data_IF_355055600348
#
_entry.id   IF_355055600348
#
_cell.length_a   1.000
_cell.length_b   1.000
_cell.length_c   1.000
_cell.angle_alpha   90.00
_cell.angle_beta   90.00
_cell.angle_gamma   90.00
#
_symmetry.space_group_name_H-M   'P 1'
#
loop_
_entity.id
_entity.type
_entity.pdbx_description
1 polymer ?
#
# COMPACT_ATOMS: atom_id res chain seq x y z
N UNK A 1 7.88 2.62 -14.12
CA UNK A 1 6.81 2.23 -12.93
C UNK A 1 7.62 0.78 -12.54
N UNK A 2 7.22 1.13 -11.01
CA UNK A 2 7.66 -1.12 -10.88
C UNK A 2 6.42 -1.33 -10.25
N UNK A 3 6.39 -2.18 -9.33
CA UNK A 3 5.27 -3.03 -8.85
C UNK A 3 3.89 -2.59 -9.01
N UNK A 4 3.70 -1.81 -8.71
CA UNK A 4 1.96 -1.04 -9.03
C UNK A 4 2.12 -0.74 -10.56
N UNK A 5 2.59 -0.49 -11.65
CA UNK A 5 2.37 -0.45 -12.69
C UNK A 5 2.43 -1.78 -13.32
N UNK A 6 3.56 -2.79 -13.17
CA UNK A 6 3.15 -3.97 -13.51
C UNK A 6 2.03 -4.87 -13.26
N UNK A 7 1.22 -4.03 -11.85
CA UNK A 7 0.25 -4.51 -11.54
C UNK A 7 -0.93 -4.64 -12.39
N UNK A 8 -1.09 -3.54 -12.57
CA UNK A 8 -1.66 -2.55 -13.37
C UNK A 8 -2.26 -2.90 -15.07
N UNK A 9 -0.74 -3.86 -15.70
CA UNK A 9 -0.58 -3.91 -16.75
C UNK A 9 -1.08 -5.69 -16.79
N UNK A 10 -0.93 -6.06 -15.67
CA UNK A 10 -0.87 -7.63 -15.74
C UNK A 10 -2.24 -7.80 -14.88
N UNK A 11 -3.54 -6.91 -15.09
CA UNK A 11 -4.98 -6.88 -14.57
C UNK A 11 -5.25 -7.30 -13.21
N UNK A 12 -4.36 -6.99 -12.15
CA UNK A 12 -4.32 -7.44 -10.74
C UNK A 12 -4.77 -5.67 -10.35
N UNK A 13 -6.18 -5.72 -9.81
CA UNK A 13 -6.34 -4.47 -9.13
C UNK A 13 -5.96 -3.91 -8.01
N UNK A 14 -5.54 -2.51 -7.91
CA UNK A 14 -4.54 -2.00 -7.01
C UNK A 14 -5.68 -0.94 -6.49
N UNK A 15 -5.68 -0.80 -5.02
CA UNK A 15 -6.41 0.19 -4.52
C UNK A 15 -6.07 1.51 -4.91
N UNK A 16 -6.90 2.81 -4.53
CA UNK A 16 -7.17 3.85 -5.35
C UNK A 16 -5.72 4.89 -4.60
N UNK A 17 -5.52 4.12 -3.60
CA UNK A 17 -4.84 5.15 -2.78
C UNK A 17 -5.63 4.78 -1.45
N UNK A 18 -4.47 3.86 -0.26
CA UNK A 18 -4.73 4.32 1.08
C UNK A 18 -4.25 4.94 2.01
N UNK A 19 -4.42 5.35 2.72
CA UNK A 19 -4.04 6.24 3.94
C UNK A 19 -3.99 8.02 3.48
N UNK A 20 -2.50 8.64 3.90
CA UNK A 20 -2.12 9.67 3.58
C UNK A 20 -1.78 10.08 2.15
N UNK A 21 -1.30 8.76 2.00
CA UNK A 21 -0.53 8.48 0.40
C UNK A 21 -1.51 9.19 -0.23
N UNK A 22 -2.57 9.90 -0.60
CA UNK A 22 -3.63 9.86 -1.08
C UNK A 22 -3.40 11.22 -1.71
N UNK A 23 -3.00 12.05 -0.38
CA UNK A 23 -2.62 13.61 -0.98
C UNK A 23 -1.55 14.02 -1.41
N UNK A 24 -0.86 12.73 -2.37
CA UNK A 24 0.41 13.19 -2.75
C UNK A 24 0.27 13.46 -4.41
N UNK A 25 0.17 14.98 -5.20
CA UNK A 25 -0.31 14.95 -6.41
C UNK A 25 0.79 14.39 -7.49
N UNK A 26 1.80 14.26 -7.09
CA UNK A 26 3.30 13.22 -7.17
C UNK A 26 2.94 12.08 -7.59
N UNK A 27 2.37 11.35 -6.56
CA UNK A 27 1.46 9.45 -6.66
C UNK A 27 0.40 9.86 -7.74
N UNK A 28 -0.37 10.93 -7.38
CA UNK A 28 -1.20 10.44 -8.56
C UNK A 28 -0.67 10.69 -9.84
N UNK A 29 0.00 11.45 -10.52
CA UNK A 29 0.91 12.09 -11.81
C UNK A 29 1.50 10.59 -12.36
N UNK A 30 2.18 10.14 -11.23
CA UNK A 30 2.81 9.05 -11.43
C UNK A 30 1.67 7.66 -11.68
N UNK A 31 0.37 7.93 -11.45
CA UNK A 31 -0.12 6.41 -11.17
C UNK A 31 -0.30 5.72 -10.28
N UNK A 32 0.55 6.30 -9.10
CA UNK A 32 0.28 5.24 -7.58
C UNK A 32 -1.13 5.22 -6.94
N UNK A 33 -1.54 6.44 -7.11
CA UNK A 33 -2.96 6.63 -6.38
C UNK A 33 -3.69 6.84 -7.66
N UNK A 34 -5.09 6.39 -7.58
CA UNK A 34 -6.08 6.88 -8.64
C UNK A 34 -6.96 8.21 -8.70
N UNK A 35 -6.69 8.38 -7.28
CA UNK A 35 -7.33 9.50 -7.02
C UNK A 35 -6.75 11.25 -6.77
N UNK A 36 -7.30 11.87 -7.30
CA UNK A 36 -7.03 13.44 -7.90
C UNK A 36 -6.87 14.34 -6.27
N UNK A 37 -5.97 14.55 -5.77
CA UNK A 37 -6.12 15.49 -4.38
C UNK A 37 -6.58 16.57 -4.47
N UNK A 38 -6.09 17.15 -5.67
CA UNK A 38 -6.59 18.65 -6.18
C UNK A 38 -8.23 18.59 -6.13
N UNK A 39 -8.85 17.55 -7.02
CA UNK A 39 -10.24 17.70 -6.94
C UNK A 39 -11.06 17.69 -5.15
N UNK A 40 -10.20 16.81 -4.38
CA UNK A 40 -10.47 16.09 -3.29
C UNK A 40 -10.04 17.70 -1.97
N UNK A 41 -9.38 18.27 -2.80
CA UNK A 41 -8.78 19.00 -1.18
C UNK A 41 -7.91 17.80 -0.12
N UNK A 42 -7.17 17.67 -0.86
CA UNK A 42 -6.38 16.24 0.16
C UNK A 42 -5.22 17.07 0.65
N UNK A 43 -4.65 17.15 0.79
CA UNK A 43 -3.27 18.01 1.75
C UNK A 43 -2.18 16.95 1.52
N UNK A 44 -1.03 17.27 0.62
CA UNK A 44 0.19 16.52 0.62
C UNK A 44 0.83 16.52 2.32
N UNK A 45 0.48 17.66 2.80
CA UNK A 45 1.76 17.79 4.15
C UNK A 45 0.90 16.68 5.28
N UNK A 46 -0.21 16.34 5.38
CA UNK A 46 -0.68 15.21 5.77
C UNK A 46 0.12 14.01 5.69
N UNK A 47 0.63 13.68 4.60
CA UNK A 47 1.85 12.48 4.43
C UNK A 47 3.12 12.93 4.36
N UNK A 48 3.76 14.06 3.82
CA UNK A 48 5.09 14.15 4.33
C UNK A 48 5.10 15.82 4.65
N UNK A 49 5.00 15.75 6.44
CA UNK A 49 5.48 17.35 7.04
C UNK A 49 7.04 17.66 6.20
N UNK A 50 7.10 19.05 5.96
CA UNK A 50 8.36 19.11 5.90
C UNK A 50 9.09 19.81 7.20
N UNK A 51 8.90 20.38 8.47
CA UNK A 51 9.21 20.13 9.21
C UNK A 51 9.57 18.87 10.34
N UNK A 52 8.96 17.56 10.08
CA UNK A 52 9.02 16.74 10.71
C UNK A 52 9.90 15.73 9.68
N UNK A 53 11.16 15.81 9.54
CA UNK A 53 12.00 14.69 8.64
C UNK A 53 11.57 13.00 9.66
N UNK A 54 10.72 12.52 8.90
CA UNK A 54 10.30 10.89 9.23
C UNK A 54 9.77 10.04 7.30
N UNK A 55 11.07 8.90 7.82
CA UNK A 55 10.34 8.14 6.74
C UNK A 55 8.40 8.10 6.02
N UNK A 56 8.48 8.34 5.31
CA UNK A 56 6.96 8.20 5.48
C UNK A 56 6.63 7.14 5.20
N UNK A 57 5.11 6.61 5.74
CA UNK A 57 4.71 5.13 5.43
C UNK A 57 3.57 5.55 4.16
N UNK A 58 4.06 5.31 3.11
CA UNK A 58 2.78 4.57 1.63
C UNK A 58 1.88 3.48 1.60
N UNK A 59 0.82 3.44 2.20
CA UNK A 59 0.31 1.76 1.76
C UNK A 59 -0.26 1.64 0.56
N UNK A 60 -0.13 0.75 0.27
CA UNK A 60 -0.13 -0.04 -1.20
C UNK A 60 -0.69 -1.49 -1.22
N UNK A 61 -2.43 -1.35 -1.33
CA UNK A 61 -3.23 -2.32 -1.22
C UNK A 61 -2.99 -2.93 -2.42
N UNK A 62 -3.49 -4.08 -2.50
CA UNK A 62 -3.51 -5.47 -3.75
C UNK A 62 -4.64 -6.05 -3.63
N UNK A 63 -5.42 -6.12 -4.61
CA UNK A 63 -6.57 -7.85 -4.45
C UNK A 63 -6.14 -8.62 -3.98
N UNK A 64 -6.86 -9.37 -3.15
CA UNK A 64 -6.17 -10.79 -2.75
C UNK A 64 -5.65 -12.01 -3.46
N UNK A 65 -6.85 -12.03 -4.65
CA UNK A 65 -6.31 -13.10 -5.85
C UNK A 65 -5.33 -12.40 -7.04
N UNK A 66 -4.72 -11.31 -6.46
CA UNK A 66 -3.68 -11.15 -7.38
C UNK A 66 -2.75 -10.37 -6.55
N UNK A 67 -2.86 -10.64 -5.16
CA UNK A 67 -1.61 -10.41 -4.09
C UNK A 67 0.18 -11.23 -4.41
N UNK A 68 -0.53 -12.39 -4.64
CA UNK A 68 0.85 -13.54 -4.77
C UNK A 68 1.40 -12.83 -6.02
N UNK A 69 1.10 -12.86 -6.54
CA UNK A 69 1.61 -12.78 -8.08
C UNK A 69 2.87 -11.37 -8.00
N UNK A 70 1.95 -10.03 -7.32
CA UNK A 70 2.70 -9.24 -7.55
C UNK A 70 3.71 -9.61 -6.31
N UNK A 71 4.16 -10.36 -5.14
CA UNK A 71 5.01 -11.03 -4.07
C UNK A 71 5.55 -11.61 -5.04
N UNK A 72 5.74 -12.90 -5.77
CA UNK A 72 6.28 -12.92 -6.39
C UNK A 72 7.42 -12.06 -7.58
N UNK A 73 6.63 -11.10 -8.46
CA UNK A 73 7.25 -10.01 -9.12
C UNK A 73 8.02 -9.56 -7.98
N UNK A 74 8.35 -9.16 -7.37
CA UNK A 74 8.97 -8.00 -6.08
C UNK A 74 10.04 -9.23 -5.73
N UNK A 75 10.04 -10.37 -4.95
CA UNK A 75 10.68 -11.36 -4.95
C UNK A 75 12.12 -12.30 -5.99
N UNK A 76 11.04 -11.84 -7.23
CA UNK A 76 12.01 -12.22 -8.78
C UNK A 76 12.87 -10.83 -8.69
N UNK A 77 12.33 -9.49 -8.66
CA UNK A 77 12.92 -8.76 -8.79
C UNK A 77 13.81 -7.89 -7.90
N UNK A 78 13.84 -8.42 -6.61
CA UNK A 78 14.65 -7.44 -5.19
C UNK A 78 15.57 -9.00 -4.63
N UNK A 79 15.39 -10.16 -5.26
CA UNK A 79 15.93 -11.48 -4.97
C UNK A 79 14.67 -12.02 -3.44
N UNK A 80 14.88 -13.09 -3.63
CA UNK A 80 13.52 -13.95 -2.91
C UNK A 80 14.40 -14.06 -1.17
N UNK A 81 15.44 -14.21 -0.72
CA UNK A 81 15.88 -13.43 0.29
C UNK A 81 15.87 -12.27 0.46
N UNK A 82 15.43 -11.55 0.37
CA UNK A 82 15.38 -9.74 0.72
C UNK A 82 13.88 -9.91 0.75
N UNK A 83 12.80 -10.74 0.58
CA UNK A 83 11.64 -10.39 0.52
C UNK A 83 10.76 -11.58 1.47
N UNK A 84 9.87 -10.30 2.50
CA UNK A 84 9.49 -11.92 3.56
C UNK A 84 7.71 -11.15 3.89
N UNK A 85 7.40 -11.90 4.12
CA UNK A 85 5.91 -11.28 4.75
C UNK A 85 5.70 -10.92 6.44
N UNK A 86 4.96 -10.25 7.06
CA UNK A 86 4.84 -9.70 8.17
C UNK A 86 4.03 -10.58 9.10
N UNK A 87 4.05 -11.06 9.79
CA UNK A 87 3.17 -12.58 10.44
C UNK A 87 2.42 -11.37 11.35
N UNK A 88 0.88 -11.60 11.78
CA UNK A 88 -0.12 -10.99 12.76
C UNK A 88 -0.42 -11.69 13.48
N UNK A 89 0.09 -11.57 14.59
CA UNK A 89 -0.25 -12.27 16.36
C UNK A 89 -1.77 -11.99 16.59
N UNK A 90 -2.37 -13.46 16.26
CA UNK A 90 -3.83 -13.15 17.13
C UNK A 90 -3.86 -13.41 19.02
N UNK A 91 -4.66 -13.05 19.38
CA UNK A 91 -4.59 -12.43 20.99
C UNK A 91 -6.31 -13.08 21.11
N UNK A 92 -6.37 -13.70 22.26
CA UNK A 92 -7.40 -14.36 22.81
C UNK A 92 -8.54 -13.21 22.89
N UNK A 93 -9.60 -13.14 22.30
CA UNK A 93 -10.86 -12.01 22.44
C UNK A 93 -11.80 -12.53 23.81
N UNK A 94 -12.13 -11.57 24.67
CA UNK A 94 -13.37 -11.66 25.51
C UNK A 94 -14.36 -12.47 24.94
N UNK A 95 -14.63 -12.80 23.79
CA UNK A 95 -15.54 -13.39 23.44
C UNK A 95 -15.66 -14.81 23.10
N UNK A 96 -13.99 -14.87 22.61
CA UNK A 96 -13.56 -16.22 23.00
C UNK A 96 -13.37 -17.46 23.82
N UNK A 97 -13.07 -16.44 24.99
CA UNK A 97 -12.77 -16.80 26.64
C UNK A 97 -14.55 -16.76 27.33
N UNK A 98 -15.35 -16.43 26.54
CA UNK A 98 -16.75 -16.48 27.36
C UNK A 98 -17.56 -17.69 26.78
N UNK A 99 -16.73 -18.43 25.67
CA UNK A 99 -17.26 -19.57 25.02
C UNK A 99 -16.80 -21.02 25.84
N UNK A 100 -15.62 -20.80 26.30
CA UNK A 100 -15.04 -22.08 27.30
C UNK A 100 -15.71 -21.85 28.49
#
# INVERSE_FOLDING_TARGET
>A
MDFIAWAKQNKIPVGPGRGSGAGSLIAYVLEITDLDPIEHDLLFERFMNPERVSMPDFDIDFCMEGRDKVIDYVADRYGRDAVSQIVTFGTLSQRLLSEI
#
